data_IF_125577998620
#
_entry.id   IF_125577998620
#
_cell.length_a   1.000
_cell.length_b   1.000
_cell.length_c   1.000
_cell.angle_alpha   90.00
_cell.angle_beta   90.00
_cell.angle_gamma   90.00
#
_symmetry.space_group_name_H-M   'P 1'
#
loop_
_entity.id
_entity.type
_entity.pdbx_description
1 polymer ?
#
# COMPACT_ATOMS: atom_id res chain seq x y z
N UNK A 1 -16.63 17.76 -17.95
CA UNK A 1 -16.88 16.41 -18.12
C UNK A 1 -17.74 15.94 -17.14
N UNK A 2 -18.86 15.40 -17.02
CA UNK A 2 -20.08 15.03 -16.32
C UNK A 2 -19.34 13.12 -15.45
N UNK A 3 -18.82 13.08 -14.55
CA UNK A 3 -18.38 12.06 -14.04
C UNK A 3 -19.54 11.04 -13.70
N UNK A 4 -20.08 9.88 -13.90
CA UNK A 4 -21.12 9.17 -13.68
C UNK A 4 -20.93 8.48 -12.38
N UNK A 5 -19.68 8.05 -11.72
CA UNK A 5 -19.73 7.55 -10.50
C UNK A 5 -18.24 8.20 -9.63
N UNK A 6 -19.04 9.39 -9.50
CA UNK A 6 -18.29 10.83 -8.60
C UNK A 6 -17.56 10.12 -7.33
N UNK A 7 -18.39 9.14 -6.83
CA UNK A 7 -17.73 8.88 -5.31
C UNK A 7 -16.33 7.99 -5.64
N UNK A 8 -16.43 6.62 -6.35
CA UNK A 8 -15.84 5.70 -6.61
C UNK A 8 -14.12 6.40 -7.54
N UNK A 9 -14.75 7.19 -8.33
CA UNK A 9 -13.59 8.16 -9.16
C UNK A 9 -12.95 8.85 -7.77
N UNK A 10 -13.57 9.15 -6.99
CA UNK A 10 -12.59 10.46 -5.97
C UNK A 10 -11.77 9.30 -5.08
N UNK A 11 -12.57 8.31 -4.40
CA UNK A 11 -11.91 7.43 -3.67
C UNK A 11 -10.28 6.73 -4.51
N UNK A 12 -10.42 5.80 -5.66
CA UNK A 12 -9.59 5.61 -6.22
C UNK A 12 -8.50 6.55 -6.90
N UNK A 13 -8.54 7.88 -7.14
CA UNK A 13 -7.34 8.82 -7.47
C UNK A 13 -6.88 9.36 -6.04
N UNK A 14 -7.92 9.48 -5.21
CA UNK A 14 -7.00 9.76 -3.72
C UNK A 14 -6.33 8.75 -3.16
N UNK A 15 -6.66 7.42 -3.16
CA UNK A 15 -5.64 5.96 -3.05
C UNK A 15 -4.21 6.57 -3.93
N UNK A 16 -4.51 7.01 -4.96
CA UNK A 16 -3.92 6.63 -6.30
C UNK A 16 -2.02 7.93 -5.75
N UNK A 17 -3.32 9.15 -5.19
CA UNK A 17 -1.74 9.94 -5.36
C UNK A 17 -1.62 9.82 -3.87
N UNK A 18 -2.30 9.05 -2.91
CA UNK A 18 -1.66 8.44 -1.50
C UNK A 18 -0.54 7.70 -2.09
N UNK A 19 -0.55 6.76 -2.73
CA UNK A 19 0.60 5.91 -3.32
C UNK A 19 2.09 6.74 -3.62
N UNK A 20 1.62 7.96 -4.60
CA UNK A 20 2.35 8.94 -5.43
C UNK A 20 2.99 9.73 -4.25
N UNK A 21 2.53 9.55 -3.28
CA UNK A 21 3.27 10.84 -2.44
C UNK A 21 4.39 9.42 -1.14
N UNK A 22 3.54 8.13 -1.01
CA UNK A 22 4.27 7.44 -0.17
C UNK A 22 5.72 7.15 -1.13
N UNK A 23 5.71 7.06 -2.42
CA UNK A 23 7.01 6.63 -3.29
C UNK A 23 7.84 7.82 -3.37
N UNK A 24 7.32 8.79 -3.55
CA UNK A 24 8.37 10.38 -3.61
C UNK A 24 8.79 10.06 -1.95
N UNK A 25 8.52 10.16 -1.13
CA UNK A 25 8.44 9.72 0.41
C UNK A 25 9.85 8.66 0.38
N UNK A 26 9.68 7.66 0.06
CA UNK A 26 10.42 6.22 0.17
C UNK A 26 11.45 6.31 -0.93
N UNK A 27 11.28 6.80 -1.86
CA UNK A 27 12.69 7.30 -2.30
C UNK A 27 13.50 8.48 -2.48
N UNK A 28 12.94 9.19 -1.30
CA UNK A 28 13.99 10.44 -0.75
C UNK A 28 14.94 9.55 0.38
N UNK A 29 14.02 8.73 1.11
CA UNK A 29 14.68 7.92 2.25
C UNK A 29 15.88 7.21 1.87
N UNK A 30 15.89 6.42 0.56
CA UNK A 30 16.65 5.69 -0.24
C UNK A 30 17.94 6.20 -0.43
N UNK A 31 17.60 7.64 -1.07
CA UNK A 31 18.72 8.58 -1.96
C UNK A 31 19.67 9.09 -0.70
N UNK A 32 19.14 8.88 0.60
CA UNK A 32 20.02 9.29 1.64
C UNK A 32 20.96 8.71 2.20
N UNK A 33 20.54 7.11 2.07
CA UNK A 33 21.55 6.38 2.63
C UNK A 33 21.64 4.54 1.55
N UNK A 34 22.27 5.17 0.81
CA UNK A 34 21.85 4.57 -0.57
C UNK A 34 22.78 3.12 -0.09
N UNK A 35 22.11 2.05 -0.06
CA UNK A 35 22.18 0.45 0.41
C UNK A 35 21.76 -0.50 -0.85
N UNK A 36 22.29 -1.33 -0.88
CA UNK A 36 21.91 -2.48 -2.24
C UNK A 36 20.66 -3.02 -1.51
N UNK A 37 20.55 -3.66 -0.32
CA UNK A 37 19.50 -4.38 0.63
C UNK A 37 18.09 -2.98 0.55
N UNK A 38 18.36 -2.22 1.01
CA UNK A 38 17.34 -0.84 0.89
C UNK A 38 16.61 -0.56 -0.49
N UNK A 39 17.68 -0.49 -1.61
CA UNK A 39 17.12 -0.95 -3.03
C UNK A 39 16.51 -2.31 -3.11
N UNK A 40 16.71 -3.50 -3.13
CA UNK A 40 16.16 -4.79 -3.43
C UNK A 40 15.04 -4.49 -2.61
N UNK A 41 15.06 -4.04 -1.44
CA UNK A 41 13.18 -3.89 -0.74
C UNK A 41 12.21 -2.29 -2.02
N UNK A 42 13.25 -1.49 -2.05
CA UNK A 42 12.48 -0.67 -2.56
C UNK A 42 11.99 -1.12 -3.92
N UNK A 43 12.60 -1.57 -4.72
CA UNK A 43 12.10 -1.72 -6.04
C UNK A 43 11.27 -3.17 -6.30
N UNK A 44 11.26 -3.89 -4.86
CA UNK A 44 9.92 -4.79 -4.88
C UNK A 44 8.29 -4.43 -4.04
N UNK A 45 9.05 -3.28 -3.39
CA UNK A 45 7.87 -2.40 -2.57
C UNK A 45 7.08 -1.68 -4.43
N UNK A 46 8.18 -1.44 -5.19
CA UNK A 46 7.74 -0.29 -6.23
C UNK A 46 7.23 -1.05 -7.44
N UNK A 47 7.33 -2.66 -7.42
CA UNK A 47 6.57 -3.36 -8.17
C UNK A 47 5.49 -3.46 -7.64
N UNK A 48 4.92 -4.10 -6.32
CA UNK A 48 3.58 -4.63 -5.49
C UNK A 48 3.06 -3.39 -5.29
N UNK A 49 3.51 -2.33 -4.71
CA UNK A 49 2.21 -1.47 -4.91
C UNK A 49 2.21 0.08 -6.07
N UNK A 50 3.67 -0.06 -7.15
CA UNK A 50 3.12 0.68 -8.15
C UNK A 50 2.59 -0.20 -9.24
N UNK A 51 2.02 -1.17 -8.93
CA UNK A 51 0.98 -2.04 -9.63
C UNK A 51 -0.50 -1.74 -9.14
N UNK A 52 -0.04 -1.80 -7.86
CA UNK A 52 -1.21 -1.17 -7.19
C UNK A 52 -2.11 -0.01 -7.39
N UNK A 53 -1.19 0.87 -7.40
CA UNK A 53 -1.68 2.52 -7.76
C UNK A 53 -2.45 2.68 -9.47
N UNK A 54 -1.49 1.49 -10.21
CA UNK A 54 -1.97 1.59 -11.06
C UNK A 54 -3.16 1.23 -11.76
N UNK A 55 -3.46 0.00 -10.52
CA UNK A 55 -4.80 -0.37 -10.55
C UNK A 55 -5.94 0.47 -10.46
N UNK A 56 -5.63 1.18 -9.64
CA UNK A 56 -6.41 2.64 -8.89
C UNK A 56 -6.61 3.70 -9.74
N UNK A 57 -5.50 3.96 -10.32
CA UNK A 57 -5.62 4.87 -11.64
C UNK A 57 -6.47 4.56 -12.48
N UNK A 58 -6.35 3.48 -13.37
CA UNK A 58 -6.99 2.39 -14.23
C UNK A 58 -8.52 2.88 -14.23
N UNK A 59 -8.64 2.25 -12.41
CA UNK A 59 -10.24 2.32 -11.89
C UNK A 59 -10.93 3.34 -12.11
N UNK A 60 -10.00 4.45 -11.53
CA UNK A 60 -10.35 6.12 -11.33
C UNK A 60 -11.20 6.11 -12.80
N UNK A 61 -10.27 6.25 -13.83
CA UNK A 61 -10.75 6.68 -15.53
C UNK A 61 -11.71 6.17 -15.71
N UNK A 62 -11.72 4.86 -15.81
CA UNK A 62 -13.29 3.63 -16.10
C UNK A 62 -14.45 4.47 -15.24
N UNK A 63 -14.47 4.57 -13.88
CA UNK A 63 -15.36 5.29 -13.14
C UNK A 63 -16.00 6.24 -13.50
N UNK A 64 -15.41 7.31 -14.03
CA UNK A 64 -15.25 8.52 -14.93
C UNK A 64 -15.96 8.23 -16.14
N UNK A 65 -15.81 6.80 -16.70
CA UNK A 65 -16.90 6.61 -17.94
C UNK A 65 -18.12 5.79 -17.58
N UNK A 66 -17.94 5.67 -16.25
CA UNK A 66 -19.34 4.85 -15.76
C UNK A 66 -19.44 3.52 -16.39
N UNK A 67 -17.84 2.76 -16.74
CA UNK A 67 -17.55 1.23 -17.79
C UNK A 67 -18.11 0.14 -16.39
N UNK A 68 -18.57 -0.50 -17.36
CA UNK A 68 -18.80 -2.03 -16.85
C UNK A 68 -17.26 -2.71 -16.09
N UNK A 69 -16.17 -2.20 -17.16
CA UNK A 69 -14.64 -2.69 -16.58
C UNK A 69 -14.28 -2.35 -15.06
N UNK A 70 -14.57 -0.82 -15.10
CA UNK A 70 -15.03 -0.22 -13.96
C UNK A 70 -14.98 -0.66 -12.87
N UNK A 71 -16.26 -1.04 -12.83
CA UNK A 71 -17.16 -1.67 -11.92
C UNK A 71 -16.37 -2.92 -11.31
N UNK A 72 -16.03 -3.90 -12.36
CA UNK A 72 -14.69 -5.36 -12.50
C UNK A 72 -13.58 -5.05 -11.61
N UNK A 73 -13.04 -4.14 -12.07
CA UNK A 73 -11.42 -3.38 -11.40
C UNK A 73 -12.12 -3.22 -10.12
N UNK A 74 -13.00 -2.41 -9.65
CA UNK A 74 -13.43 -2.05 -8.34
C UNK A 74 -13.33 -3.06 -7.24
N UNK A 75 -14.04 -3.67 -7.85
CA UNK A 75 -14.81 -5.15 -7.12
C UNK A 75 -13.37 -6.11 -7.02
N UNK A 76 -12.52 -6.22 -7.86
CA UNK A 76 -11.42 -6.67 -8.10
C UNK A 76 -10.29 -6.48 -6.64
N UNK A 77 -10.05 -5.08 -7.02
CA UNK A 77 -9.34 -4.38 -6.06
C UNK A 77 -9.73 -4.44 -4.93
N UNK A 78 -11.21 -4.62 -4.06
CA UNK A 78 -11.81 -4.38 -3.10
C UNK A 78 -11.52 -6.23 -2.45
N UNK A 79 -11.66 -6.96 -3.30
CA UNK A 79 -11.35 -8.45 -3.02
C UNK A 79 -10.02 -8.45 -2.45
N UNK A 80 -8.66 -7.90 -3.39
CA UNK A 80 -7.48 -7.83 -2.75
C UNK A 80 -7.31 -6.90 -1.86
N UNK A 81 -7.63 -6.22 -1.12
CA UNK A 81 -7.57 -5.07 -0.02
C UNK A 81 -8.63 -6.10 1.02
N UNK A 82 -9.01 -6.88 0.86
CA UNK A 82 -9.84 -7.40 1.93
C UNK A 82 -9.10 -8.88 2.35
N UNK A 83 -8.52 -9.08 1.57
CA UNK A 83 -7.34 -10.08 2.00
C UNK A 83 -5.87 -10.36 2.49
N UNK A 84 -5.72 -8.82 2.23
CA UNK A 84 -4.24 -8.07 2.43
C UNK A 84 -4.57 -7.40 3.93
N UNK A 85 -5.39 -7.08 4.17
CA UNK A 85 -5.43 -5.77 5.26
C UNK A 85 -5.61 -7.45 6.23
N UNK A 86 -6.02 -8.32 6.94
CA UNK A 86 -6.08 -9.48 7.99
C UNK A 86 -4.69 -9.33 7.98
N UNK A 87 -3.74 -9.69 6.70
CA UNK A 87 -2.45 -10.53 6.68
C UNK A 87 -1.61 -9.76 7.21
N UNK A 88 -1.44 -8.00 7.00
CA UNK A 88 -0.75 -7.41 7.27
C UNK A 88 -0.66 -6.86 8.51
N UNK A 89 -2.22 -6.80 9.17
CA UNK A 89 -2.48 -6.82 10.39
C UNK A 89 -1.96 -7.79 11.77
N UNK A 90 -2.17 -9.13 11.08
CA UNK A 90 -1.27 -10.56 12.16
C UNK A 90 -0.05 -10.40 11.85
N UNK A 91 0.72 -10.06 10.65
CA UNK A 91 2.23 -9.32 10.73
C UNK A 91 2.82 -8.42 11.41
N UNK A 92 1.91 -7.08 11.39
CA UNK A 92 2.18 -6.47 12.55
C UNK A 92 1.80 -6.24 13.80
N UNK A 93 0.98 -7.16 14.17
CA UNK A 93 0.86 -7.88 15.51
C UNK A 93 1.64 -8.76 16.27
N UNK A 94 2.35 -9.39 15.42
CA UNK A 94 3.57 -10.31 15.37
C UNK A 94 4.64 -9.59 15.72
N UNK A 95 4.83 -8.77 15.14
CA UNK A 95 6.58 -8.06 15.12
C UNK A 95 6.27 -7.44 16.53
N UNK A 96 4.71 -6.62 16.80
CA UNK A 96 4.98 -6.21 17.98
C UNK A 96 5.02 -7.05 19.31
N UNK A 97 4.29 -7.93 19.37
CA UNK A 97 4.45 -9.15 20.46
C UNK A 97 6.21 -9.18 20.61
N UNK A 98 6.64 -9.83 19.28
CA UNK A 98 7.98 -10.39 19.44
C UNK A 98 9.01 -8.90 20.03
N UNK A 99 9.08 -7.93 19.39
CA UNK A 99 10.20 -7.37 19.97
C UNK A 99 9.56 -6.76 21.50
N UNK A 100 8.49 -6.92 22.24
CA UNK A 100 8.20 -6.84 23.28
C UNK A 100 8.52 -7.79 24.25
N UNK A 101 8.72 -8.74 23.94
CA UNK A 101 9.35 -10.25 24.25
C UNK A 101 10.90 -9.70 24.32
N UNK A 102 11.66 -9.75 23.53
CA UNK A 102 12.61 -9.47 23.41
C UNK A 102 13.18 -8.32 24.71
N UNK A 103 12.43 -7.00 24.43
CA UNK A 103 12.72 -6.08 25.28
C UNK A 103 12.73 -6.71 27.28
N UNK A 104 11.42 -6.95 27.15
CA UNK A 104 11.32 -7.39 28.67
C UNK A 104 12.46 -9.28 28.61
N UNK A 105 12.78 -9.56 28.02
CA UNK A 105 14.15 -10.57 28.29
C UNK A 105 15.04 -10.22 28.24
N UNK A 106 15.59 -9.70 28.10
CA UNK A 106 16.86 -8.33 28.37
C UNK A 106 16.67 -7.85 29.36
N UNK A 107 15.73 -7.23 29.98
CA UNK A 107 15.43 -6.69 31.96
C UNK A 107 15.37 -7.27 32.51
N UNK A 108 15.65 -8.62 32.37
CA UNK A 108 15.52 -9.89 33.23
C UNK A 108 17.14 -10.37 34.04
N UNK A 109 17.88 -10.13 32.29
CA UNK A 109 19.40 -10.38 33.17
C UNK A 109 19.82 -9.68 33.35
N UNK A 110 19.48 -8.18 33.77
CA UNK A 110 20.61 -7.12 33.84
C UNK A 110 20.00 -6.86 35.52
N UNK A 111 19.17 -7.77 36.27
CA UNK A 111 19.01 -8.29 37.47
C UNK A 111 19.70 -8.94 38.47
#
# INVERSE_FOLDING_TARGET
>A
MQIKNKHVYWIHRLITLIYLIGFILLGFGILQKFDRDALYVFLILLAVFGWMMYLHFIASLEAEKGSERGRRMSRFIAVILLFLFPVGSLLALYLFFIKHQSMNGKNKEIR
#
